data_IF_464943916922
#
_entry.id   IF_464943916922
#
_cell.length_a   1.000
_cell.length_b   1.000
_cell.length_c   1.000
_cell.angle_alpha   90.00
_cell.angle_beta   90.00
_cell.angle_gamma   90.00
#
_symmetry.space_group_name_H-M   'P 1'
#
loop_
_entity.id
_entity.type
_entity.pdbx_description
1 polymer ?
#
# COMPACT_ATOMS: atom_id res chain seq x y z
N UNK A 1 -7.64 12.77 9.37
CA UNK A 1 -7.61 12.20 7.44
C UNK A 1 -6.34 11.39 7.55
N UNK A 2 -5.50 12.02 7.49
CA UNK A 2 -3.84 11.11 6.98
C UNK A 2 -3.73 9.60 7.71
N UNK A 3 -3.92 9.79 9.58
CA UNK A 3 -4.13 8.71 10.30
C UNK A 3 -5.02 7.50 9.71
N UNK A 4 -6.02 8.07 9.38
CA UNK A 4 -7.12 6.75 8.97
C UNK A 4 -6.94 6.06 7.50
N UNK A 5 -6.14 7.24 7.00
CA UNK A 5 -5.70 6.26 5.40
C UNK A 5 -4.66 5.08 5.71
N UNK A 6 -3.73 6.17 6.83
CA UNK A 6 -2.59 5.20 7.21
C UNK A 6 -3.23 3.74 7.48
N UNK A 7 -4.39 3.82 8.82
CA UNK A 7 -4.91 2.70 9.16
C UNK A 7 -5.64 1.85 7.93
N UNK A 8 -6.22 2.13 7.48
CA UNK A 8 -7.05 1.33 6.25
C UNK A 8 -6.50 1.24 5.50
N UNK A 9 -5.35 1.66 4.74
CA UNK A 9 -4.11 1.01 3.60
C UNK A 9 -3.13 0.11 3.69
N UNK A 10 -2.79 -0.08 5.34
CA UNK A 10 -1.96 -0.68 5.65
C UNK A 10 -1.77 -1.87 5.32
N UNK A 11 -3.29 -2.51 5.77
CA UNK A 11 -2.80 -4.23 5.44
C UNK A 11 -2.77 -4.34 4.14
N UNK A 12 -3.99 -3.47 3.22
CA UNK A 12 -3.03 -4.07 1.44
C UNK A 12 -1.96 -3.63 1.41
N UNK A 13 -1.32 -2.76 1.56
CA UNK A 13 -0.09 -1.86 1.14
C UNK A 13 0.74 -3.14 1.97
N UNK A 14 0.91 -3.70 2.75
CA UNK A 14 1.72 -4.63 3.58
C UNK A 14 1.71 -5.64 3.01
N UNK A 15 -0.02 -6.24 1.87
CA UNK A 15 0.80 -7.38 1.62
C UNK A 15 0.81 -7.22 0.05
N UNK A 16 0.92 -6.10 -0.68
CA UNK A 16 1.53 -6.24 -1.95
C UNK A 16 3.27 -5.43 -1.83
N UNK A 17 3.19 -4.79 -0.42
CA UNK A 17 5.19 -4.76 -0.27
C UNK A 17 5.76 -6.02 -0.16
N UNK A 18 4.80 -7.33 0.68
CA UNK A 18 5.47 -9.05 0.98
C UNK A 18 5.87 -8.78 -0.32
N UNK A 19 4.78 -8.88 -1.33
CA UNK A 19 4.42 -9.63 -2.81
C UNK A 19 6.06 -8.94 -3.64
N UNK A 20 6.29 -7.34 -3.35
CA UNK A 20 7.59 -7.39 -3.95
C UNK A 20 8.91 -7.69 -3.43
N UNK A 21 8.77 -7.94 -1.91
CA UNK A 21 9.92 -8.13 -1.30
C UNK A 21 10.42 -9.91 -1.81
N UNK A 22 10.98 -9.66 -2.84
CA UNK A 22 11.37 -10.93 -3.18
C UNK A 22 12.44 -11.58 -2.67
N UNK A 23 13.20 -10.98 -1.77
CA UNK A 23 14.37 -11.12 -0.87
C UNK A 23 14.20 -11.44 0.38
N UNK A 24 13.10 -11.25 1.13
CA UNK A 24 12.71 -10.76 2.48
C UNK A 24 13.78 -10.03 3.24
N UNK A 25 14.06 -8.90 2.52
CA UNK A 25 14.89 -7.76 2.69
C UNK A 25 13.97 -6.73 3.50
N UNK A 26 12.93 -7.13 4.20
CA UNK A 26 12.16 -5.79 4.59
C UNK A 26 12.42 -4.64 3.64
N UNK A 27 12.60 -4.95 2.13
CA UNK A 27 12.72 -3.39 1.55
C UNK A 27 12.00 -3.84 -0.26
N UNK A 28 12.29 -3.34 -0.11
CA UNK A 28 11.26 -3.32 -1.91
C UNK A 28 12.72 -2.20 -2.65
N UNK A 29 12.45 -2.39 -3.76
CA UNK A 29 13.47 -1.58 -5.07
C UNK A 29 12.57 -0.29 -5.45
N UNK A 30 12.88 0.82 -5.98
CA UNK A 30 12.37 1.77 -6.16
C UNK A 30 11.81 1.77 -7.29
N UNK A 31 11.83 0.68 -8.23
CA UNK A 31 11.23 0.48 -9.66
C UNK A 31 9.81 -0.72 -9.36
N UNK A 32 9.56 -1.01 -8.33
CA UNK A 32 8.75 -1.97 -8.13
C UNK A 32 7.75 -0.94 -7.39
N UNK A 33 8.19 0.22 -6.87
CA UNK A 33 6.96 1.15 -6.28
C UNK A 33 5.95 1.68 -7.03
N UNK A 34 6.28 1.55 -8.38
CA UNK A 34 5.25 1.87 -9.50
C UNK A 34 4.17 0.75 -9.59
N UNK A 35 4.70 -0.20 -9.36
CA UNK A 35 3.38 -1.27 -9.30
C UNK A 35 2.68 -1.37 -8.30
N UNK A 36 3.42 -1.22 -6.98
CA UNK A 36 2.13 -1.30 -5.99
C UNK A 36 1.31 0.09 -6.06
N UNK A 37 1.86 1.19 -6.39
CA UNK A 37 0.21 2.11 -6.25
C UNK A 37 -0.28 2.18 -7.81
N UNK A 38 0.18 1.55 -8.88
CA UNK A 38 -0.72 1.00 -10.32
C UNK A 38 -1.75 0.07 -9.36
N UNK A 39 -2.04 -1.05 -8.73
CA UNK A 39 -2.29 -1.49 -7.71
C UNK A 39 -3.66 -1.19 -6.59
N UNK A 40 -2.84 0.14 -6.20
CA UNK A 40 -4.02 0.83 -5.17
C UNK A 40 -4.63 2.02 -6.10
N UNK A 41 -4.28 2.98 -6.88
CA UNK A 41 -4.10 3.59 -7.90
C UNK A 41 -4.79 3.13 -9.42
N UNK A 42 -5.12 2.05 -9.60
CA UNK A 42 -5.21 1.86 -11.27
C UNK A 42 -5.89 3.01 -12.02
N UNK A 43 -6.41 3.79 -12.08
CA UNK A 43 -6.68 4.85 -12.77
C UNK A 43 -5.60 5.92 -12.69
N UNK A 44 -4.82 6.03 -11.86
CA UNK A 44 -3.40 7.22 -12.04
C UNK A 44 -2.48 6.57 -13.18
N UNK A 45 -2.76 7.04 -13.95
CA UNK A 45 -1.18 6.89 -15.07
C UNK A 45 0.10 7.72 -14.46
N UNK A 46 0.63 6.85 -14.09
CA UNK A 46 2.42 7.06 -13.72
C UNK A 46 3.37 6.94 -14.23
N UNK A 47 2.96 6.79 -15.32
CA UNK A 47 4.37 6.32 -16.19
C UNK A 47 5.68 7.86 -16.42
N UNK A 48 4.85 8.70 -16.55
CA UNK A 48 5.89 9.47 -15.62
C UNK A 48 5.89 10.80 -14.85
N UNK A 49 5.51 10.39 -13.56
CA UNK A 49 5.21 10.96 -12.50
C UNK A 49 6.33 11.90 -11.73
N UNK A 50 6.91 12.76 -12.04
CA UNK A 50 7.96 13.64 -11.55
C UNK A 50 7.82 14.21 -9.75
N UNK A 51 6.83 14.16 -9.50
CA UNK A 51 6.52 14.21 -8.07
C UNK A 51 6.59 12.96 -7.37
N UNK A 52 5.96 11.46 -7.61
CA UNK A 52 6.51 10.55 -7.19
C UNK A 52 8.53 10.02 -7.48
N UNK A 53 9.19 10.43 -8.55
CA UNK A 53 10.40 10.44 -8.34
C UNK A 53 11.34 11.50 -7.47
N UNK A 54 10.20 12.44 -7.22
CA UNK A 54 10.95 13.33 -5.68
C UNK A 54 11.01 12.60 -4.36
N UNK A 55 9.85 12.21 -4.28
CA UNK A 55 9.14 11.23 -3.30
C UNK A 55 9.89 10.20 -2.92
N UNK A 56 10.47 9.49 -4.18
CA UNK A 56 11.49 8.03 -3.52
C UNK A 56 12.74 8.07 -3.11
N UNK A 57 13.23 9.54 -4.29
CA UNK A 57 14.80 10.56 -3.99
C UNK A 57 14.65 10.45 -2.05
N UNK A 58 13.56 10.86 -1.77
CA UNK A 58 13.45 11.36 -0.55
C UNK A 58 13.55 10.54 0.95
N UNK A 59 13.59 9.39 -0.20
CA UNK A 59 13.08 8.19 0.76
C UNK A 59 14.06 6.61 0.46
N UNK A 60 14.49 6.53 -0.14
CA UNK A 60 15.96 5.75 -1.02
C UNK A 60 16.61 5.50 0.52
N UNK A 61 16.73 4.67 0.39
CA UNK A 61 17.78 3.95 1.65
C UNK A 61 18.73 2.80 0.84
N UNK A 62 19.92 2.80 1.40
CA UNK A 62 20.69 1.58 1.20
C UNK A 62 20.17 0.41 2.01
N UNK A 63 19.85 -0.79 2.03
CA UNK A 63 19.40 -1.94 2.50
C UNK A 63 20.37 -3.29 2.74
N UNK A 64 20.77 -3.77 3.57
CA UNK A 64 21.53 -4.78 3.49
C UNK A 64 20.68 -6.53 3.84
N UNK A 65 20.50 -7.56 3.30
CA UNK A 65 20.23 -8.59 3.66
C UNK A 65 21.67 -9.76 3.77
N UNK A 66 21.14 -10.88 4.45
CA UNK A 66 21.50 -12.10 4.29
C UNK A 66 21.28 -13.15 4.07
N UNK A 67 21.94 -13.78 2.66
CA UNK A 67 21.82 -15.12 2.06
C UNK A 67 22.80 -15.98 2.46
N UNK A 68 22.00 -17.31 2.71
CA UNK A 68 22.79 -18.25 2.73
C UNK A 68 23.11 -19.36 1.65
N UNK A 69 24.46 -19.05 1.38
CA UNK A 69 24.74 -19.48 0.49
C UNK A 69 24.86 -21.42 0.60
N UNK A 70 23.65 -22.05 0.25
CA UNK A 70 24.22 -23.72 0.12
C UNK A 70 25.16 -24.33 -0.56
N UNK A 71 25.51 -23.81 -1.23
CA UNK A 71 27.10 -24.34 -1.92
C UNK A 71 28.17 -24.05 -0.92
N UNK A 72 28.20 -23.36 -0.62
CA UNK A 72 29.92 -22.81 0.27
C UNK A 72 29.19 -23.10 2.03
N UNK A 73 28.12 -23.33 2.43
CA UNK A 73 27.48 -23.33 3.94
C UNK A 73 27.80 -21.98 4.65
N UNK A 74 28.33 -20.85 3.52
CA UNK A 74 28.34 -19.77 3.91
C UNK A 74 27.08 -18.37 4.39
N UNK A 75 27.58 -17.85 5.09
CA UNK A 75 26.35 -16.12 5.25
C UNK A 75 26.41 -15.47 4.63
N UNK A 76 26.49 -15.00 3.28
CA UNK A 76 27.20 -13.53 2.36
C UNK A 76 26.07 -12.50 2.82
N UNK A 77 26.66 -11.75 2.88
CA UNK A 77 25.67 -10.20 3.14
C UNK A 77 25.80 -9.06 2.00
N UNK A 78 24.58 -9.40 1.25
CA UNK A 78 24.58 -8.92 0.07
C UNK A 78 23.72 -7.25 0.77
N UNK A 79 24.43 -5.97 -0.31
CA UNK A 79 23.98 -4.56 0.08
C UNK A 79 23.04 -4.38 -1.75
N UNK A 80 22.07 -3.91 -0.98
CA UNK A 80 20.61 -3.51 -1.97
C UNK A 80 20.52 -1.93 -2.34
N UNK A 81 21.20 -1.53 -3.05
CA UNK A 81 21.12 -0.32 -3.27
C UNK A 81 19.58 0.16 -3.81
N UNK A 82 18.85 1.71 -4.02
CA UNK A 82 17.77 2.01 -4.44
C UNK A 82 16.35 1.61 -3.93
N UNK A 83 16.35 1.24 -2.15
CA UNK A 83 15.93 0.27 -1.78
C UNK A 83 14.56 1.19 -0.75
N UNK A 84 13.36 0.78 -0.41
CA UNK A 84 12.48 1.32 0.17
C UNK A 84 11.92 0.93 1.47
N UNK A 85 11.86 1.08 2.50
CA UNK A 85 11.14 0.35 3.46
C UNK A 85 10.11 0.37 3.67
N UNK A 86 9.20 -0.63 4.43
CA UNK A 86 7.79 -0.34 4.63
C UNK A 86 6.74 1.20 4.97
N UNK A 87 7.87 1.62 6.28
CA UNK A 87 6.73 2.85 6.67
C UNK A 87 6.90 4.29 5.29
N UNK A 88 7.80 4.06 4.58
CA UNK A 88 8.45 5.12 3.69
C UNK A 88 7.10 4.88 2.79
N UNK A 89 7.06 3.26 1.94
CA UNK A 89 6.34 3.06 0.66
C UNK A 89 4.95 3.35 1.32
N UNK A 90 4.62 3.25 2.57
CA UNK A 90 3.17 3.37 3.37
C UNK A 90 3.04 4.94 2.76
N UNK A 91 3.98 5.81 3.28
CA UNK A 91 4.19 7.34 3.34
C UNK A 91 3.34 7.87 2.32
N UNK A 92 4.53 7.24 1.04
CA UNK A 92 3.91 7.60 -0.64
C UNK A 92 2.56 7.10 -1.09
N UNK A 93 2.40 6.25 -0.80
CA UNK A 93 0.97 5.50 -1.11
C UNK A 93 -0.01 6.22 -0.50
N UNK A 94 0.00 6.87 0.54
CA UNK A 94 -1.08 7.78 1.36
C UNK A 94 -0.75 8.84 1.00
N UNK A 95 0.04 9.87 0.75
CA UNK A 95 0.56 10.73 -0.36
C UNK A 95 -0.47 10.71 -1.62
N UNK A 96 -0.62 9.43 -2.35
CA UNK A 96 -1.50 9.88 -3.72
C UNK A 96 -2.91 9.67 -3.10
N UNK A 97 -3.04 8.80 -2.19
CA UNK A 97 -4.55 8.47 -1.78
C UNK A 97 -5.18 10.19 -1.47
N UNK A 98 -4.08 10.83 -0.33
CA UNK A 98 -5.09 11.86 -0.41
C UNK A 98 -5.19 12.84 -1.25
N UNK A 99 -4.24 12.73 -2.49
CA UNK A 99 -3.94 13.39 -3.97
C UNK A 99 -5.77 13.20 -4.46
N UNK A 100 -5.59 12.00 -4.82
CA UNK A 100 -6.90 11.59 -5.29
C UNK A 100 -8.35 11.60 -4.79
N UNK A 101 -8.34 11.46 -3.65
CA UNK A 101 -9.47 11.51 -2.51
C UNK A 101 -9.78 13.43 -2.75
N UNK A 102 -8.53 14.26 -2.60
CA UNK A 102 -8.68 15.89 -2.81
C UNK A 102 -9.32 16.09 -4.38
N UNK A 103 -8.72 15.11 -5.48
CA UNK A 103 -9.49 15.21 -6.61
C UNK A 103 -11.35 14.53 -6.89
N UNK A 104 -11.30 13.53 -6.10
CA UNK A 104 -12.70 13.09 -6.60
C UNK A 104 -13.98 13.88 -5.12
N UNK A 105 -13.13 14.47 -4.52
CA UNK A 105 -13.48 15.86 -3.54
C UNK A 105 -14.46 17.06 -4.71
N UNK A 106 -15.79 16.74 -5.06
CA UNK A 106 -16.33 17.92 -5.29
C UNK A 106 -17.21 18.62 -4.73
N UNK A 107 -16.66 19.53 -3.48
CA UNK A 107 -17.30 19.88 -2.84
C UNK A 107 -18.78 20.61 -2.74
N UNK A 108 -19.58 20.28 -4.24
CA UNK A 108 -20.94 20.60 -4.33
C UNK A 108 -21.90 19.23 -4.39
N UNK A 109 -21.30 18.23 -4.38
CA UNK A 109 -21.87 16.69 -4.35
C UNK A 109 -21.59 15.93 -3.27
N UNK A 110 -21.40 16.62 -2.00
CA UNK A 110 -21.38 16.01 -0.67
C UNK A 110 -20.85 13.93 -0.72
N UNK A 111 -20.12 13.57 -1.78
CA UNK A 111 -19.63 12.62 -1.68
C UNK A 111 -18.28 12.38 -1.66
N UNK A 112 -18.04 12.96 -0.41
CA UNK A 112 -16.36 12.73 0.19
C UNK A 112 -15.81 11.49 1.24
N UNK A 113 -16.47 10.44 0.56
CA UNK A 113 -15.99 8.92 1.37
C UNK A 113 -15.68 8.04 0.67
N UNK A 114 -14.20 7.98 0.67
CA UNK A 114 -13.95 6.34 0.00
C UNK A 114 -14.54 5.43 1.08
N UNK A 115 -15.50 4.43 -0.20
CA UNK A 115 -16.34 3.71 0.28
C UNK A 115 -15.57 2.38 0.76
N UNK A 116 -16.26 1.45 1.85
CA UNK A 116 -16.09 -0.43 1.84
C UNK A 116 -15.79 -0.66 0.44
N UNK A 117 -16.80 -0.69 -0.14
CA UNK A 117 -17.04 -1.00 -1.61
C UNK A 117 -16.12 -0.70 -2.51
N UNK A 118 -15.27 0.08 -2.36
CA UNK A 118 -14.41 0.75 -3.47
C UNK A 118 -12.82 -0.18 -3.67
N UNK A 119 -12.72 -0.94 -2.87
CA UNK A 119 -11.49 -1.92 -2.36
C UNK A 119 -12.21 -3.66 -2.84
N UNK A 120 -11.73 -4.14 -3.84
CA UNK A 120 -12.20 -5.42 -4.40
C UNK A 120 -11.86 -6.07 -3.06
N UNK A 121 -13.50 -6.62 -2.60
CA UNK A 121 -13.57 -7.78 -1.56
C UNK A 121 -13.10 -8.96 -1.64
N UNK A 122 -12.49 -9.61 -1.41
CA UNK A 122 -12.26 -10.63 -1.57
C UNK A 122 -13.07 -11.81 -0.86
N UNK A 123 -14.62 -12.47 -1.61
CA UNK A 123 -15.48 -12.83 -1.08
C UNK A 123 -15.41 -12.94 1.22
N UNK A 124 -15.87 -12.67 1.31
CA UNK A 124 -15.98 -13.03 2.87
C UNK A 124 -17.05 -12.88 3.54
N UNK A 125 -17.84 -14.10 3.24
CA UNK A 125 -18.68 -14.82 4.17
C UNK A 125 -19.86 -14.08 4.84
N UNK A 126 -20.93 -13.97 4.39
CA UNK A 126 -22.53 -14.17 5.01
C UNK A 126 -22.62 -13.73 6.56
N UNK A 127 -22.79 -12.49 6.52
CA UNK A 127 -23.32 -12.14 7.41
C UNK A 127 -24.92 -11.69 7.85
N UNK A 128 -25.93 -12.79 8.64
CA UNK A 128 -27.14 -12.73 8.40
C UNK A 128 -27.91 -11.43 8.93
N UNK A 129 -28.31 -10.95 8.20
CA UNK A 129 -28.92 -9.70 8.81
C UNK A 129 -30.34 -9.48 9.11
N UNK A 130 -30.80 -10.89 9.65
CA UNK A 130 -31.83 -11.69 9.99
C UNK A 130 -31.76 -11.59 11.75
N UNK A 131 -31.08 -11.32 12.56
CA UNK A 131 -31.10 -11.62 13.54
C UNK A 131 -31.63 -10.18 14.55
N UNK A 132 -31.56 -8.97 13.50
CA UNK A 132 -31.56 -7.76 14.56
C UNK A 132 -33.68 -7.64 14.56
N UNK A 133 -34.13 -8.52 13.95
CA UNK A 133 -35.44 -7.80 13.62
C UNK A 133 -36.68 -8.14 15.08
N UNK A 134 -36.07 -8.83 15.81
CA UNK A 134 -36.70 -9.75 17.26
C UNK A 134 -36.94 -9.17 18.94
N UNK A 135 -36.12 -7.92 18.59
CA UNK A 135 -36.47 -6.88 19.87
C UNK A 135 -37.22 -5.65 19.96
N UNK A 136 -38.20 -5.60 19.89
CA UNK A 136 -39.43 -4.75 20.59
C UNK A 136 -40.83 -4.97 20.32
N UNK A 137 -41.51 -5.65 21.04
CA UNK A 137 -43.00 -5.50 21.44
C UNK A 137 -43.37 -5.42 22.60
N UNK A 138 -43.02 -4.67 23.61
CA UNK A 138 -43.80 -4.53 24.99
C UNK A 138 -43.75 -3.59 25.75
#
# INVERSE_FOLDING_TARGET
MEDKLKRESKDFVQKLFKKQDKNNAAAIHKSDMKKILQSVLPEYFLDYDAELEQLLLQHVKVTKYTEHNKKTNQFDVKYQEDTLDFPSVLAVVVHFLKKDEKKSSNAFSGVSVVKYTDFPTTERSMINTTAESKKRLF
#
